data_IF_502236917115
#
_entry.id   IF_502236917115
#
_cell.length_a   1.000
_cell.length_b   1.000
_cell.length_c   1.000
_cell.angle_alpha   90.00
_cell.angle_beta   90.00
_cell.angle_gamma   90.00
#
_symmetry.space_group_name_H-M   'P 1'
#
loop_
_entity.id
_entity.type
_entity.pdbx_description
1 polymer ?
#
# COMPACT_ATOMS: atom_id res chain seq x y z
N UNK A 1 -5.15 42.53 17.43
CA UNK A 1 -6.29 40.97 16.83
C UNK A 1 -6.58 40.92 15.67
N UNK A 2 -5.87 40.39 14.85
CA UNK A 2 -5.62 39.53 13.64
C UNK A 2 -6.50 38.43 13.58
N UNK A 3 -7.66 38.33 12.78
CA UNK A 3 -8.75 37.45 12.86
C UNK A 3 -8.05 36.17 12.15
N UNK A 4 -7.69 35.71 12.62
CA UNK A 4 -7.22 34.11 12.08
C UNK A 4 -8.54 33.76 11.36
N UNK A 5 -8.20 33.86 9.62
CA UNK A 5 -9.05 33.09 8.78
C UNK A 5 -8.96 31.46 8.67
N UNK A 6 -10.15 30.98 9.24
CA UNK A 6 -10.26 29.95 9.43
C UNK A 6 -9.82 29.34 7.93
N UNK A 7 -8.74 29.09 7.51
CA UNK A 7 -8.61 28.39 6.30
C UNK A 7 -9.58 27.57 6.31
N UNK A 8 -10.45 27.62 5.24
CA UNK A 8 -11.68 25.95 5.30
C UNK A 8 -10.76 24.70 5.24
N UNK A 9 -11.06 24.07 5.90
CA UNK A 9 -10.21 22.76 5.72
C UNK A 9 -11.30 22.06 5.27
N UNK A 10 -10.45 21.87 3.17
CA UNK A 10 -11.00 21.12 2.70
C UNK A 10 -12.10 20.33 3.21
N UNK A 11 -13.05 19.94 3.07
CA UNK A 11 -13.56 18.42 3.47
C UNK A 11 -13.40 17.36 3.68
N UNK A 12 -12.43 16.82 2.50
CA UNK A 12 -11.43 16.08 2.58
C UNK A 12 -10.34 15.50 3.32
N UNK A 13 -9.49 16.79 3.86
CA UNK A 13 -9.04 16.17 4.91
C UNK A 13 -9.07 15.93 6.05
N UNK A 14 -10.40 16.36 6.37
CA UNK A 14 -11.00 16.49 7.35
C UNK A 14 -11.74 14.93 7.20
N UNK A 15 -12.15 13.90 6.46
CA UNK A 15 -12.50 12.79 6.12
C UNK A 15 -11.42 11.93 6.05
N UNK A 16 -10.28 12.48 5.92
CA UNK A 16 -9.12 11.26 5.97
C UNK A 16 -8.76 11.65 7.31
N UNK A 17 -8.81 12.46 8.32
CA UNK A 17 -8.76 12.80 10.00
C UNK A 17 -9.85 11.58 10.53
N UNK A 18 -10.96 11.61 10.34
CA UNK A 18 -11.59 11.08 10.34
C UNK A 18 -11.70 9.49 10.30
N UNK A 19 -11.53 8.84 9.49
CA UNK A 19 -10.99 7.58 8.80
C UNK A 19 -9.68 7.09 9.39
N UNK A 20 -8.98 7.97 9.64
CA UNK A 20 -8.02 7.46 10.21
C UNK A 20 -8.23 7.23 11.94
N UNK A 21 -9.26 7.53 12.33
CA UNK A 21 -9.78 7.91 13.90
C UNK A 21 -10.39 6.23 13.95
N UNK A 22 -11.22 6.53 13.37
CA UNK A 22 -12.06 4.90 13.24
C UNK A 22 -11.39 4.04 12.86
N UNK A 23 -10.79 4.09 12.06
CA UNK A 23 -9.39 2.95 11.48
C UNK A 23 -8.87 2.28 12.97
N UNK A 24 -8.24 3.31 13.53
CA UNK A 24 -7.28 2.85 14.53
C UNK A 24 -8.10 2.68 16.28
N UNK A 25 -8.83 2.99 16.30
CA UNK A 25 -10.64 2.50 17.08
C UNK A 25 -10.29 1.17 16.67
N UNK A 26 -10.63 0.73 15.69
CA UNK A 26 -10.63 -0.81 15.28
C UNK A 26 -9.33 -1.55 15.19
N UNK A 27 -8.53 -1.20 14.85
CA UNK A 27 -7.28 -1.96 15.25
C UNK A 27 -6.89 -2.39 16.36
N UNK A 28 -6.77 -1.04 17.26
CA UNK A 28 -6.70 -1.12 18.89
C UNK A 28 -7.62 -2.17 19.70
N UNK A 29 -9.29 -2.35 18.96
CA UNK A 29 -10.26 -2.43 19.48
C UNK A 29 -9.94 -4.50 19.35
N UNK A 30 -9.35 -4.31 17.72
CA UNK A 30 -8.98 -5.83 17.27
C UNK A 30 -7.73 -6.45 18.31
N UNK A 31 -6.47 -5.46 18.49
CA UNK A 31 -4.99 -5.95 18.93
C UNK A 31 -5.77 -6.48 20.16
N UNK A 32 -6.69 -5.69 21.22
CA UNK A 32 -6.65 -5.92 22.74
C UNK A 32 -7.81 -7.08 22.95
N UNK A 33 -8.62 -7.18 21.71
CA UNK A 33 -9.41 -8.63 21.98
C UNK A 33 -8.60 -9.55 21.55
N UNK A 34 -7.64 -10.02 20.67
CA UNK A 34 -6.85 -11.14 20.29
C UNK A 34 -5.67 -11.17 21.24
N UNK A 35 -5.36 -10.08 22.58
CA UNK A 35 -4.24 -9.72 23.52
C UNK A 35 -5.22 -10.48 24.48
N UNK A 36 -6.19 -10.24 24.62
CA UNK A 36 -7.25 -10.41 26.18
C UNK A 36 -7.95 -12.08 25.63
N UNK A 37 -8.53 -12.36 24.71
CA UNK A 37 -9.06 -13.50 24.40
C UNK A 37 -8.74 -14.36 23.66
N UNK A 38 -7.37 -14.31 23.23
CA UNK A 38 -6.73 -15.18 21.68
C UNK A 38 -7.65 -15.12 20.30
N UNK A 39 -8.58 -14.21 20.24
CA UNK A 39 -9.30 -14.33 19.24
C UNK A 39 -10.34 -12.85 18.75
N UNK A 40 -10.25 -12.37 17.79
CA UNK A 40 -11.34 -11.19 17.61
C UNK A 40 -12.16 -11.92 16.20
N UNK A 41 -13.53 -11.29 16.97
CA UNK A 41 -15.08 -11.32 15.55
C UNK A 41 -14.54 -11.19 14.79
N UNK A 42 -14.46 -12.08 13.62
CA UNK A 42 -14.72 -11.97 11.85
C UNK A 42 -15.70 -10.08 11.80
N UNK A 43 -16.50 -10.08 11.85
CA UNK A 43 -17.38 -8.66 11.79
C UNK A 43 -16.09 -7.44 12.40
N UNK A 44 -15.13 -7.57 13.28
CA UNK A 44 -14.23 -6.30 13.45
C UNK A 44 -13.34 -6.34 12.33
N UNK A 45 -12.89 -8.02 12.39
CA UNK A 45 -11.32 -7.46 11.21
C UNK A 45 -12.05 -7.17 9.66
N UNK A 46 -12.96 -7.49 9.56
CA UNK A 46 -13.64 -6.98 8.13
C UNK A 46 -14.25 -5.34 8.13
N UNK A 47 -14.24 -5.32 9.34
CA UNK A 47 -14.43 -3.54 9.65
C UNK A 47 -13.68 -2.81 9.35
N UNK A 48 -11.90 -3.45 10.51
CA UNK A 48 -11.04 -3.03 10.34
C UNK A 48 -10.40 -3.02 8.77
N UNK A 49 -10.23 -3.66 7.54
CA UNK A 49 -10.21 -4.15 6.40
C UNK A 49 -10.75 -2.76 5.29
N UNK A 50 -12.23 -2.95 5.93
CA UNK A 50 -13.21 -1.69 4.95
C UNK A 50 -12.28 -0.20 5.46
N UNK A 51 -12.24 -0.10 6.48
CA UNK A 51 -11.85 1.59 7.13
C UNK A 51 -10.14 1.79 6.96
N UNK A 52 -9.11 0.84 6.61
CA UNK A 52 -8.28 0.56 5.53
C UNK A 52 -8.39 0.97 4.46
N UNK A 53 -9.13 0.28 3.59
CA UNK A 53 -9.31 0.68 2.43
C UNK A 53 -9.86 1.74 2.27
N UNK A 54 -10.43 2.10 2.69
CA UNK A 54 -11.35 3.49 2.12
C UNK A 54 -10.37 4.94 2.94
N UNK A 55 -9.62 4.69 4.30
CA UNK A 55 -8.58 5.35 4.55
C UNK A 55 -7.33 5.55 3.13
N UNK A 56 -6.94 4.43 2.57
CA UNK A 56 -5.76 4.54 1.80
C UNK A 56 -6.63 5.30 0.40
N UNK A 57 -7.93 5.11 -0.05
CA UNK A 57 -8.59 5.42 -1.55
C UNK A 57 -9.00 6.94 -1.25
N UNK A 58 -8.90 7.29 0.22
CA UNK A 58 -9.59 9.21 0.85
C UNK A 58 -7.92 9.79 0.58
N UNK A 59 -6.75 9.07 0.89
CA UNK A 59 -5.41 9.81 0.99
C UNK A 59 -5.17 9.69 -0.66
N UNK A 60 -4.90 8.59 -1.56
CA UNK A 60 -4.59 8.48 -2.90
C UNK A 60 -5.37 9.23 -3.71
N UNK A 61 -6.53 9.99 -3.40
CA UNK A 61 -7.69 10.77 -4.07
C UNK A 61 -7.17 12.64 -3.78
N UNK A 62 -6.65 11.97 -2.60
CA UNK A 62 -6.27 13.87 -1.75
C UNK A 62 -4.57 14.39 -2.99
N UNK A 63 -4.28 13.32 -3.24
CA UNK A 63 -2.78 13.54 -3.66
C UNK A 63 -3.20 13.91 -5.44
N UNK A 64 -4.07 13.11 -5.78
CA UNK A 64 -4.46 13.38 -7.07
C UNK A 64 -5.35 14.52 -7.49
N UNK A 65 -5.91 15.19 -6.54
CA UNK A 65 -7.00 16.05 -6.84
C UNK A 65 -7.01 17.42 -6.23
N UNK A 66 -6.29 17.31 -4.60
CA UNK A 66 -6.08 18.54 -4.08
C UNK A 66 -4.78 19.28 -3.53
N UNK A 67 -3.50 18.93 -4.02
CA UNK A 67 -2.27 19.29 -3.70
C UNK A 67 -1.64 19.98 -4.56
N UNK A 68 -2.02 20.15 -6.18
CA UNK A 68 -1.43 20.76 -6.75
C UNK A 68 -0.44 20.62 -7.98
N UNK A 69 0.01 19.34 -7.15
CA UNK A 69 1.48 18.42 -7.68
C UNK A 69 1.09 18.03 -9.31
N UNK A 70 1.67 18.62 -10.38
CA UNK A 70 1.63 17.76 -11.76
C UNK A 70 2.02 16.76 -11.66
N UNK A 71 3.12 16.05 -11.18
CA UNK A 71 3.24 14.69 -10.97
C UNK A 71 2.15 13.83 -10.28
N UNK A 72 1.58 14.13 -9.41
CA UNK A 72 0.08 13.19 -8.69
C UNK A 72 -0.73 13.24 -9.01
N UNK A 73 -1.24 14.65 -10.03
CA UNK A 73 -2.30 14.60 -10.83
C UNK A 73 -2.63 13.46 -11.57
N UNK A 74 -2.76 12.54 -11.32
CA UNK A 74 -2.58 11.09 -12.39
C UNK A 74 -3.48 10.27 -11.70
N UNK A 75 -4.89 9.76 -11.98
CA UNK A 75 -5.82 8.62 -12.19
C UNK A 75 -4.84 7.49 -11.30
N UNK A 76 -3.89 7.19 -11.69
CA UNK A 76 -2.67 5.62 -11.83
C UNK A 76 -1.97 6.40 -9.83
N UNK A 77 -2.18 7.45 -9.21
CA UNK A 77 -2.16 8.14 -7.39
C UNK A 77 -2.95 7.05 -7.00
N UNK A 78 -3.84 6.97 -7.21
CA UNK A 78 -5.19 5.99 -6.33
C UNK A 78 -4.40 5.04 -6.34
N UNK A 79 -4.52 3.74 -7.29
CA UNK A 79 -3.92 2.43 -7.11
C UNK A 79 -2.54 2.19 -6.67
N UNK A 80 -1.75 3.59 -6.92
CA UNK A 80 -0.20 3.45 -6.56
C UNK A 80 -0.36 3.37 -4.90
N UNK A 81 -1.13 4.30 -4.34
CA UNK A 81 -1.10 3.95 -2.97
C UNK A 81 -2.04 2.56 -2.86
N UNK A 82 -3.30 2.56 -3.16
CA UNK A 82 -4.12 1.04 -2.73
C UNK A 82 -3.33 -0.59 -2.69
N UNK A 83 -2.82 -0.72 -4.01
CA UNK A 83 -2.09 -1.55 -4.72
C UNK A 83 -1.30 -2.03 -3.86
N UNK A 84 -0.01 -0.98 -4.02
CA UNK A 84 1.09 -0.99 -2.76
C UNK A 84 1.11 -1.23 -1.71
N UNK A 85 0.03 -0.84 -0.50
CA UNK A 85 -0.26 -1.29 0.56
C UNK A 85 -1.11 -2.64 0.46
N UNK A 86 -2.03 -2.92 -0.08
CA UNK A 86 -1.77 -4.33 -0.55
C UNK A 86 -1.15 -5.61 -0.16
N UNK A 87 -0.43 -5.24 -1.53
CA UNK A 87 1.16 -5.74 -1.83
C UNK A 87 2.23 -6.05 -0.29
N UNK A 88 1.97 -4.39 0.31
CA UNK A 88 2.83 -4.57 1.55
C UNK A 88 2.49 -5.82 2.50
N UNK A 89 1.13 -5.59 2.50
CA UNK A 89 0.32 -6.52 3.55
C UNK A 89 -0.04 -7.38 3.55
N UNK A 90 -0.21 -8.42 2.17
CA UNK A 90 0.01 -9.37 1.59
C UNK A 90 1.54 -10.23 2.01
N UNK A 91 2.03 -9.65 2.01
CA UNK A 91 3.81 -10.00 1.86
C UNK A 91 4.19 -10.17 3.34
N UNK A 92 3.76 -8.73 4.29
CA UNK A 92 4.17 -8.93 5.66
C UNK A 92 3.07 -10.48 6.30
N UNK A 93 2.19 -10.48 6.17
CA UNK A 93 1.25 -11.62 5.91
C UNK A 93 1.69 -13.20 5.96
N UNK A 94 2.52 -13.18 4.97
CA UNK A 94 3.26 -14.16 4.58
C UNK A 94 4.21 -14.41 5.52
N UNK A 95 5.43 -13.31 6.12
CA UNK A 95 6.49 -13.39 6.83
C UNK A 95 6.10 -13.46 8.05
N UNK A 96 4.70 -13.70 8.61
CA UNK A 96 4.67 -13.71 9.94
C UNK A 96 3.56 -15.49 9.85
N UNK A 97 2.88 -15.42 9.04
CA UNK A 97 2.36 -17.21 8.58
C UNK A 97 3.41 -17.87 7.93
N UNK A 98 3.84 -18.58 8.47
CA UNK A 98 4.33 -20.26 8.15
C UNK A 98 3.61 -20.83 6.87
N UNK A 99 3.99 -20.84 5.72
CA UNK A 99 3.59 -21.67 4.47
C UNK A 99 2.59 -20.97 3.55
N UNK A 100 2.10 -19.40 4.08
CA UNK A 100 1.17 -18.99 3.54
C UNK A 100 1.51 -19.37 1.79
N UNK A 101 2.61 -19.33 1.28
CA UNK A 101 2.78 -19.85 -0.27
C UNK A 101 2.30 -20.78 -0.98
N UNK A 102 1.69 -21.46 0.38
CA UNK A 102 1.05 -22.95 -0.29
C UNK A 102 -0.15 -23.11 -0.57
N UNK A 103 -1.16 -21.84 -0.10
CA UNK A 103 -1.95 -21.48 -0.35
C UNK A 103 -2.81 -21.62 -1.62
N UNK A 104 -3.45 -22.15 -2.62
CA UNK A 104 -3.50 -21.48 -4.15
C UNK A 104 -4.25 -20.43 -4.03
N UNK A 105 -5.17 -20.20 -3.15
CA UNK A 105 -6.10 -18.93 -3.18
C UNK A 105 -5.02 -17.69 -2.35
N UNK A 106 -4.15 -17.74 -1.35
CA UNK A 106 -3.21 -16.94 -1.62
C UNK A 106 -1.99 -16.71 -2.75
N UNK A 107 -1.98 -17.55 -3.19
CA UNK A 107 -0.79 -17.30 -4.36
C UNK A 107 -1.34 -16.56 -5.60
N UNK A 108 -2.44 -16.94 -5.78
CA UNK A 108 -3.76 -16.15 -6.67
C UNK A 108 -3.89 -14.80 -6.33
N UNK A 109 -4.72 -14.21 -4.90
CA UNK A 109 -4.66 -12.89 -4.73
C UNK A 109 -3.24 -12.39 -4.82
N UNK A 110 -2.52 -12.63 -4.29
CA UNK A 110 -1.25 -11.90 -4.08
C UNK A 110 -0.66 -11.85 -5.60
N UNK A 111 -0.42 -12.58 -6.98
CA UNK A 111 0.20 -12.58 -8.14
C UNK A 111 -1.12 -11.39 -9.03
N UNK A 112 -2.45 -11.45 -8.45
CA UNK A 112 -2.95 -10.65 -9.03
C UNK A 112 -2.60 -8.60 -8.56
N UNK A 113 -2.69 -9.16 -7.45
CA UNK A 113 -2.37 -7.72 -6.65
C UNK A 113 -0.56 -7.44 -7.38
N UNK A 114 0.19 -7.96 -7.48
CA UNK A 114 1.26 -7.73 -8.13
C UNK A 114 1.32 -7.39 -8.88
N UNK A 115 0.66 -8.18 -9.76
CA UNK A 115 0.18 -7.74 -11.51
C UNK A 115 -0.40 -6.22 -11.34
N UNK A 116 -1.38 -5.51 -10.84
CA UNK A 116 -1.79 -4.65 -10.74
C UNK A 116 -0.95 -3.34 -9.83
N UNK A 117 0.18 -3.95 -9.09
CA UNK A 117 1.35 -3.08 -8.82
C UNK A 117 1.88 -2.84 -10.02
N UNK A 118 2.88 -3.73 -10.53
CA UNK A 118 3.73 -3.46 -12.07
C UNK A 118 2.65 -2.89 -12.59
N UNK A 119 1.73 -2.65 -13.32
CA UNK A 119 1.01 -1.82 -14.08
C UNK A 119 0.46 -0.45 -13.87
N UNK A 120 0.31 -0.05 -12.32
CA UNK A 120 0.43 0.81 -11.97
C UNK A 120 1.44 1.67 -11.69
N UNK A 121 2.65 0.86 -11.48
CA UNK A 121 4.15 1.68 -11.53
C UNK A 121 4.53 1.85 -12.93
N UNK A 122 4.22 1.19 -14.05
CA UNK A 122 4.68 1.46 -15.37
C UNK A 122 3.46 2.88 -15.38
N UNK A 123 2.20 3.13 -15.23
CA UNK A 123 1.46 4.15 -15.59
C UNK A 123 2.26 5.37 -15.12
N UNK A 124 2.62 5.38 -13.66
CA UNK A 124 3.15 6.06 -12.89
C UNK A 124 4.35 6.79 -13.38
N UNK A 125 5.32 5.78 -14.04
CA UNK A 125 6.30 5.71 -14.77
C UNK A 125 6.04 6.89 -16.19
N UNK A 126 5.32 6.45 -16.72
CA UNK A 126 4.96 6.99 -18.14
C UNK A 126 4.51 8.41 -17.52
N UNK A 127 3.57 8.83 -16.72
CA UNK A 127 2.82 9.93 -16.43
C UNK A 127 4.71 10.49 -16.09
N UNK A 128 4.97 10.38 -14.95
CA UNK A 128 6.64 11.09 -14.92
C UNK A 128 7.40 11.85 -15.58
N UNK A 129 7.78 10.39 -16.55
CA UNK A 129 8.25 10.81 -18.12
C UNK A 129 7.76 11.86 -18.61
N UNK A 130 6.09 12.00 -18.70
CA UNK A 130 5.42 12.77 -19.88
C UNK A 130 5.97 14.30 -18.88
N UNK A 131 6.35 14.37 -17.56
CA UNK A 131 6.01 15.65 -17.16
C UNK A 131 8.14 15.49 -17.17
N UNK A 132 9.05 14.93 -17.81
CA UNK A 132 10.40 15.29 -17.93
C UNK A 132 11.00 14.71 -16.31
N UNK A 133 10.49 14.22 -15.27
CA UNK A 133 10.65 13.52 -14.08
C UNK A 133 11.40 12.30 -14.45
N UNK A 134 12.44 11.79 -13.21
CA UNK A 134 12.78 10.75 -13.42
C UNK A 134 12.01 9.36 -13.31
N UNK A 135 12.11 8.13 -14.36
CA UNK A 135 11.15 7.21 -13.92
C UNK A 135 12.02 5.73 -13.55
N UNK A 136 13.11 6.34 -13.31
CA UNK A 136 13.47 4.95 -12.52
C UNK A 136 13.66 4.59 -11.63
N UNK A 137 12.94 5.60 -10.37
CA UNK A 137 12.30 5.04 -9.31
C UNK A 137 11.38 3.83 -8.82
N UNK A 138 10.46 4.25 -10.44
CA UNK A 138 9.07 3.18 -10.49
C UNK A 138 9.58 1.86 -11.45
N UNK A 139 10.55 1.95 -11.84
CA UNK A 139 11.03 1.16 -12.91
C UNK A 139 12.08 0.24 -11.98
N UNK A 140 12.51 0.70 -10.56
CA UNK A 140 13.48 -0.54 -9.57
C UNK A 140 12.45 -0.90 -8.81
N UNK A 141 11.22 -0.34 -8.64
CA UNK A 141 10.29 -0.83 -7.91
C UNK A 141 9.55 -1.83 -8.48
N UNK A 142 9.23 -1.98 -9.85
CA UNK A 142 8.63 -2.84 -10.93
C UNK A 142 9.69 -4.09 -11.23
N UNK A 143 10.96 -3.65 -10.91
CA UNK A 143 12.12 -5.44 -10.83
C UNK A 143 11.85 -5.78 -8.84
N UNK A 144 11.98 -5.13 -7.99
CA UNK A 144 12.30 -5.55 -6.73
C UNK A 144 10.46 -5.68 -6.18
N UNK A 145 9.40 -5.80 -6.38
CA UNK A 145 8.12 -6.35 -6.06
C UNK A 145 7.47 -7.40 -7.02
N UNK A 146 7.64 -7.51 -7.73
CA UNK A 146 7.52 -8.60 -8.19
C UNK A 146 8.58 -9.92 -8.94
N UNK A 147 9.95 -9.91 -8.72
CA UNK A 147 10.64 -10.18 -8.81
C UNK A 147 10.70 -11.52 -7.80
N UNK A 148 10.30 -10.47 -6.01
CA UNK A 148 10.64 -11.09 -5.01
C UNK A 148 9.37 -11.84 -4.78
N UNK A 149 8.39 -11.93 -5.26
CA UNK A 149 7.19 -12.56 -4.89
C UNK A 149 7.33 -13.54 -6.16
N UNK A 150 7.45 -13.71 -7.42
CA UNK A 150 7.85 -14.64 -8.27
C UNK A 150 8.73 -15.49 -7.91
N UNK A 151 10.14 -15.03 -7.10
CA UNK A 151 11.20 -15.99 -6.25
C UNK A 151 10.34 -16.66 -5.47
N UNK A 152 9.76 -16.10 -5.05
CA UNK A 152 9.09 -16.81 -3.30
C UNK A 152 8.23 -17.89 -3.71
N UNK A 153 7.60 -17.74 -4.92
CA UNK A 153 6.45 -18.52 -5.48
C UNK A 153 6.82 -19.67 -6.38
N UNK A 154 8.41 -19.51 -6.97
CA UNK A 154 9.36 -20.72 -7.51
C UNK A 154 9.96 -21.47 -6.03
N UNK A 155 10.26 -20.89 -4.95
CA UNK A 155 10.74 -21.33 -3.99
C UNK A 155 10.17 -22.11 -2.70
N UNK A 156 8.58 -21.70 -2.97
CA UNK A 156 7.76 -22.62 -2.44
C UNK A 156 7.10 -23.88 -2.98
N UNK A 157 7.84 -24.03 -4.06
CA UNK A 157 7.90 -25.73 -4.92
C UNK A 157 8.77 -26.53 -3.86
N UNK A 158 9.98 -25.57 -2.98
CA UNK A 158 11.17 -25.80 -2.05
C UNK A 158 9.99 -26.45 -0.94
N UNK A 159 11.31 -26.68 0.19
CA UNK A 159 10.66 -26.88 1.52
C UNK A 159 10.23 -25.61 2.20
N UNK A 160 9.58 -25.23 2.81
CA UNK A 160 8.84 -23.79 3.13
C UNK A 160 9.92 -23.80 3.91
N UNK A 161 10.53 -22.33 4.12
CA UNK A 161 11.51 -21.86 4.96
C UNK A 161 10.99 -19.72 5.04
N UNK A 162 11.51 -19.58 6.51
CA UNK A 162 10.71 -18.33 7.19
C UNK A 162 11.42 -17.22 5.97
N UNK A 163 12.85 -17.44 6.07
CA UNK A 163 13.93 -16.14 5.40
C UNK A 163 13.14 -15.92 4.19
N UNK A 164 12.67 -16.83 2.99
CA UNK A 164 12.45 -16.65 1.73
C UNK A 164 11.25 -15.91 2.18
N UNK A 165 9.62 -16.10 2.76
CA UNK A 165 8.83 -14.84 3.37
C UNK A 165 9.35 -13.90 2.87
N UNK A 166 10.50 -13.85 4.34
CA UNK A 166 10.89 -12.40 4.96
C UNK A 166 11.47 -11.74 3.73
N UNK A 167 12.52 -12.52 3.08
CA UNK A 167 13.35 -11.69 2.23
C UNK A 167 11.83 -11.07 0.93
N UNK A 168 11.08 -11.92 0.55
CA UNK A 168 10.08 -11.28 -0.16
C UNK A 168 9.35 -9.97 0.46
N UNK A 169 9.12 -10.06 1.45
CA UNK A 169 8.53 -9.29 2.53
C UNK A 169 9.53 -7.60 2.55
N UNK A 170 10.82 -7.63 2.49
CA UNK A 170 11.36 -7.15 2.65
C UNK A 170 11.40 -6.41 0.70
N UNK A 171 11.38 -7.09 0.08
CA UNK A 171 11.44 -6.76 -1.40
C UNK A 171 10.70 -5.79 -1.27
N UNK A 172 9.17 -5.91 -1.53
CA UNK A 172 8.14 -5.55 -1.44
C UNK A 172 8.07 -4.50 -0.92
N UNK A 173 8.18 -4.29 0.16
CA UNK A 173 8.48 -2.83 1.42
C UNK A 173 9.58 -2.39 0.25
N UNK A 174 10.73 -2.55 0.04
CA UNK A 174 11.40 -1.60 -0.09
C UNK A 174 11.21 -1.06 -1.60
N UNK A 175 10.54 -1.89 -2.26
CA UNK A 175 9.83 -1.20 -4.05
C UNK A 175 9.15 -0.58 -4.05
N UNK A 176 8.41 -1.02 -2.73
CA UNK A 176 6.84 0.27 -2.37
C UNK A 176 7.60 1.44 -2.20
N UNK A 177 8.72 1.35 -1.09
CA UNK A 177 8.91 2.50 -0.56
C UNK A 177 9.87 3.66 -1.21
N UNK A 178 10.63 2.69 -2.47
CA UNK A 178 11.14 3.56 -3.33
C UNK A 178 10.14 4.49 -4.13
N UNK A 179 9.10 4.11 -4.66
CA UNK A 179 7.81 4.53 -5.75
C UNK A 179 7.74 5.52 -4.48
N UNK A 180 7.13 5.49 -3.27
CA UNK A 180 6.21 6.21 -3.20
C UNK A 180 7.30 7.45 -2.25
N UNK A 181 8.76 7.57 -2.05
CA UNK A 181 9.87 8.43 -2.10
C UNK A 181 9.73 9.31 -3.11
N UNK A 182 10.01 8.36 -4.42
CA UNK A 182 10.14 9.41 -5.53
C UNK A 182 8.94 10.13 -6.00
N UNK A 183 7.65 9.76 -5.52
CA UNK A 183 6.21 10.20 -5.91
C UNK A 183 6.66 11.66 -5.01
N UNK A 184 6.85 11.44 -3.55
CA UNK A 184 6.74 12.81 -2.39
C UNK A 184 8.09 13.74 -3.33
N UNK A 185 8.81 13.20 -3.38
CA UNK A 185 9.89 14.21 -3.82
C UNK A 185 10.02 14.69 -5.24
N UNK A 186 8.92 14.40 -5.84
CA UNK A 186 8.31 15.30 -7.25
C UNK A 186 7.89 16.31 -6.35
N UNK A 187 7.26 16.82 -5.16
CA UNK A 187 6.73 18.12 -4.44
C UNK A 187 7.86 19.10 -4.77
N UNK A 188 9.41 18.47 -4.95
CA UNK A 188 11.04 19.50 -4.54
C UNK A 188 11.35 20.01 -6.14
N UNK A 189 10.78 19.52 -7.24
CA UNK A 189 11.43 19.75 -8.26
C UNK A 189 10.43 20.55 -9.37
#
# INVERSE_FOLDING_TARGET
>A
MRVVEQLPIAPKQTQEAYLSILFGAVLAADLILRAAKGSSPWGLRLAGAIFGFFLICVMGFAYANTLGVAAWATPATIPLFVVGDMAMGTALWAAVKSGAHQSKGYRAATGAIEALLALTLVAVAIHFSSLGLSAAPFITAIVLAPAAHTAALYAARLRPAVWKDMLACVCVIAGVSVARYAFYAAYLG
#
